data_IF_681472988244
#
_entry.id   IF_681472988244
#
_cell.length_a   1.000
_cell.length_b   1.000
_cell.length_c   1.000
_cell.angle_alpha   90.00
_cell.angle_beta   90.00
_cell.angle_gamma   90.00
#
_symmetry.space_group_name_H-M   'P 1'
#
loop_
_entity.id
_entity.type
_entity.pdbx_description
1 polymer ?
#
# COMPACT_ATOMS: atom_id res chain seq x y z
N UNK A 1 19.65 20.31 -10.14
CA UNK A 1 18.12 20.53 -9.93
C UNK A 1 18.21 18.45 -10.24
N UNK A 2 18.04 17.76 -9.54
CA UNK A 2 17.77 16.76 -9.69
C UNK A 2 16.35 16.49 -10.21
N UNK A 3 15.90 15.68 -11.68
CA UNK A 3 15.16 15.37 -12.30
C UNK A 3 14.76 13.79 -11.87
N UNK A 4 13.51 13.84 -11.28
CA UNK A 4 13.09 12.46 -11.07
C UNK A 4 11.61 12.02 -11.72
N UNK A 5 11.34 11.12 -12.90
CA UNK A 5 10.38 10.72 -13.63
C UNK A 5 9.41 9.51 -12.94
N UNK A 6 8.62 9.62 -12.51
CA UNK A 6 7.76 8.95 -12.24
C UNK A 6 6.38 8.08 -12.94
N UNK A 7 6.67 7.16 -13.21
CA UNK A 7 5.77 6.13 -13.95
C UNK A 7 5.85 4.78 -13.43
N UNK A 8 4.03 4.46 -13.87
CA UNK A 8 3.45 3.38 -13.14
C UNK A 8 2.31 3.58 -12.15
N UNK A 9 2.79 5.49 -11.49
CA UNK A 9 1.19 6.04 -10.91
C UNK A 9 -0.19 5.95 -12.20
N UNK A 10 -1.03 5.85 -12.00
CA UNK A 10 -2.29 6.53 -12.74
C UNK A 10 -2.82 8.12 -12.83
N UNK A 11 -1.72 8.96 -12.04
CA UNK A 11 -0.98 10.34 -12.23
C UNK A 11 -2.04 11.27 -11.02
N UNK A 12 -1.76 12.32 -10.82
CA UNK A 12 -1.97 13.26 -9.70
C UNK A 12 -3.29 13.79 -9.76
N UNK A 13 -4.32 14.78 -8.90
CA UNK A 13 -4.70 13.91 -7.90
C UNK A 13 -5.11 12.48 -7.54
N UNK A 14 -4.05 11.89 -6.13
CA UNK A 14 -4.55 10.25 -6.07
C UNK A 14 -6.25 9.98 -6.05
N UNK A 15 -7.02 8.98 -7.24
CA UNK A 15 -8.60 8.92 -7.03
C UNK A 15 -8.30 7.64 -5.91
N UNK A 16 -7.61 6.52 -6.41
CA UNK A 16 -7.62 5.37 -5.96
C UNK A 16 -6.26 4.42 -6.25
N UNK A 17 -5.77 4.04 -5.19
CA UNK A 17 -4.71 3.04 -5.53
C UNK A 17 -3.70 3.28 -4.65
N UNK A 18 -2.40 2.40 -4.33
CA UNK A 18 -1.12 2.50 -3.36
C UNK A 18 -0.35 3.23 -4.02
N UNK A 19 -0.31 2.95 -5.24
CA UNK A 19 1.05 3.84 -5.60
C UNK A 19 0.40 5.66 -6.08
N UNK A 20 -0.94 6.05 -6.29
CA UNK A 20 -1.43 7.24 -6.60
C UNK A 20 -1.46 7.35 -5.20
N UNK A 21 -1.38 7.28 -4.07
CA UNK A 21 -1.61 7.53 -2.85
C UNK A 21 0.11 8.00 -2.62
N UNK A 22 0.75 6.80 -2.76
CA UNK A 22 2.32 7.29 -2.08
C UNK A 22 2.43 8.19 -3.13
N UNK A 23 2.72 8.39 -4.44
CA UNK A 23 3.13 9.42 -5.43
C UNK A 23 2.47 11.08 -4.87
N UNK A 24 1.61 10.99 -4.69
CA UNK A 24 0.47 12.17 -4.25
C UNK A 24 0.99 12.84 -2.81
N UNK A 25 1.50 11.82 -1.96
CA UNK A 25 1.95 12.25 -0.55
C UNK A 25 3.46 12.52 -0.66
N UNK A 26 4.64 11.86 -1.39
CA UNK A 26 5.81 12.16 -1.78
C UNK A 26 5.77 13.30 -2.20
N UNK A 27 4.94 13.61 -3.07
CA UNK A 27 5.04 15.23 -3.94
C UNK A 27 4.28 16.03 -2.96
N UNK A 28 3.09 15.52 -1.84
CA UNK A 28 2.80 16.53 -0.81
C UNK A 28 3.68 16.96 0.18
N UNK A 29 4.80 15.82 0.98
CA UNK A 29 5.28 16.55 2.08
C UNK A 29 6.65 16.54 1.36
N UNK A 30 7.11 17.42 0.04
CA UNK A 30 8.49 17.53 -0.58
C UNK A 30 9.09 18.31 0.21
N UNK A 31 10.33 18.30 0.34
CA UNK A 31 11.12 18.95 1.41
C UNK A 31 12.26 19.95 0.79
N UNK A 32 12.96 19.15 -0.26
CA UNK A 32 14.11 19.76 -0.69
C UNK A 32 13.46 20.17 -2.19
N UNK A 33 13.84 21.77 -2.35
CA UNK A 33 13.70 22.30 -3.70
C UNK A 33 14.92 22.01 -5.22
N UNK A 34 15.56 21.23 -4.33
CA UNK A 34 16.72 21.08 -5.40
C UNK A 34 16.24 19.14 -6.44
N UNK A 35 14.90 18.86 -6.03
CA UNK A 35 14.03 17.44 -6.73
C UNK A 35 13.16 18.28 -7.43
N UNK A 36 13.35 18.04 -9.10
CA UNK A 36 11.92 18.25 -9.95
C UNK A 36 11.11 16.77 -9.87
N UNK A 37 10.00 16.83 -9.40
CA UNK A 37 9.23 15.47 -9.85
C UNK A 37 8.27 15.63 -11.35
N UNK A 38 8.45 14.47 -12.51
CA UNK A 38 7.69 14.73 -13.43
C UNK A 38 6.55 13.26 -13.23
N UNK A 39 5.52 13.25 -13.10
CA UNK A 39 4.29 12.02 -13.09
C UNK A 39 3.67 12.14 -14.16
N UNK A 40 3.79 11.06 -14.84
CA UNK A 40 2.95 10.59 -15.98
C UNK A 40 1.63 9.94 -15.27
N UNK A 41 0.81 10.88 -16.14
CA UNK A 41 -0.72 10.96 -15.74
C UNK A 41 -1.33 9.77 -17.27
N UNK A 42 -2.31 8.83 -16.17
CA UNK A 42 -2.89 8.24 -17.59
C UNK A 42 -4.09 9.03 -17.78
N UNK A 43 -4.28 9.09 -19.28
CA UNK A 43 -5.36 10.84 -19.88
C UNK A 43 -6.10 9.99 -21.38
N UNK A 44 -7.46 10.24 -21.02
CA UNK A 44 -7.93 10.44 -22.47
C UNK A 44 -7.57 11.18 -23.65
N UNK A 45 -7.48 12.27 -23.14
CA UNK A 45 -6.27 13.53 -23.65
C UNK A 45 -4.84 12.74 -24.58
N UNK A 46 -4.67 13.67 -25.77
CA UNK A 46 -3.43 13.27 -26.68
C UNK A 46 -2.21 13.49 -25.58
N UNK A 47 -1.16 12.49 -25.79
CA UNK A 47 -0.05 12.65 -25.21
C UNK A 47 0.51 13.59 -24.57
N UNK A 48 1.39 14.48 -23.90
CA UNK A 48 2.38 15.22 -24.13
C UNK A 48 2.17 16.57 -23.37
N UNK A 49 0.55 16.73 -22.66
CA UNK A 49 -0.29 18.12 -22.20
C UNK A 49 0.72 17.43 -20.78
N UNK A 50 0.60 19.09 -20.35
CA UNK A 50 1.50 19.04 -19.14
C UNK A 50 0.55 19.70 -17.96
N UNK A 51 0.75 19.76 -16.91
CA UNK A 51 -0.11 20.08 -15.95
C UNK A 51 0.59 20.35 -14.75
N UNK A 52 0.62 20.86 -13.85
CA UNK A 52 1.16 21.43 -12.22
C UNK A 52 0.38 21.14 -11.49
N UNK A 53 0.62 19.97 -10.47
CA UNK A 53 -0.27 19.54 -8.88
C UNK A 53 1.27 20.01 -8.15
N UNK A 54 0.46 21.01 -7.12
CA UNK A 54 2.14 21.58 -6.45
C UNK A 54 2.76 21.74 -6.73
N UNK A 55 4.35 20.74 -6.70
CA UNK A 55 5.52 21.15 -6.91
C UNK A 55 5.60 20.28 -8.00
N UNK A 56 5.47 19.61 -8.50
CA UNK A 56 5.43 18.50 -9.31
C UNK A 56 4.42 19.04 -10.74
N UNK A 57 5.69 18.61 -12.00
CA UNK A 57 4.88 18.41 -13.38
C UNK A 57 4.55 17.19 -13.84
N UNK A 58 3.15 17.04 -14.30
CA UNK A 58 2.35 16.04 -14.66
C UNK A 58 1.78 16.12 -16.61
N UNK A 59 3.06 14.99 -16.28
CA UNK A 59 2.52 14.62 -17.95
C UNK A 59 1.76 13.63 -18.26
N UNK A 60 0.51 14.65 -19.00
CA UNK A 60 -0.49 12.92 -19.70
C UNK A 60 0.04 12.19 -20.89
N UNK A 61 -0.03 10.60 -21.06
CA UNK A 61 -0.04 9.89 -21.73
C UNK A 61 -1.44 9.40 -22.08
N UNK A 62 -1.82 8.99 -23.51
CA UNK A 62 -2.79 8.94 -23.76
C UNK A 62 -2.71 7.25 -23.75
N UNK A 63 -4.24 6.89 -23.32
CA UNK A 63 -5.16 5.67 -23.08
C UNK A 63 -5.04 5.17 -24.30
N UNK A 64 -4.60 3.59 -24.31
CA UNK A 64 -5.25 3.04 -25.67
C UNK A 64 -5.94 2.09 -24.68
N UNK A 65 -6.47 1.19 -25.99
CA UNK A 65 -7.91 0.36 -25.60
C UNK A 65 -7.55 -0.81 -26.13
N UNK A 66 -6.29 -1.79 -25.33
CA UNK A 66 -5.99 -2.96 -25.21
C UNK A 66 -6.29 -3.52 -23.93
N UNK A 67 -7.40 -3.63 -23.55
CA UNK A 67 -7.98 -4.16 -22.21
C UNK A 67 -6.65 -3.99 -21.00
N UNK A 68 -6.81 -5.20 -20.24
CA UNK A 68 -5.18 -5.52 -19.16
C UNK A 68 -4.40 -5.67 -19.54
N UNK A 69 -3.79 -5.53 -20.99
CA UNK A 69 -2.41 -4.69 -21.93
C UNK A 69 -2.07 -3.40 -21.64
N UNK A 70 -3.35 -2.63 -21.68
CA UNK A 70 -2.85 -1.47 -21.54
C UNK A 70 -2.23 -0.57 -20.12
N UNK A 71 -1.96 -1.50 -19.57
CA UNK A 71 -0.75 -0.91 -18.04
C UNK A 71 0.82 -0.93 -18.98
N UNK A 72 0.65 -2.02 -19.63
CA UNK A 72 2.19 -1.73 -20.01
C UNK A 72 2.70 -1.30 -21.13
N UNK A 73 1.75 -0.74 -21.72
CA UNK A 73 1.93 0.20 -23.06
C UNK A 73 1.90 1.69 -22.31
N UNK A 74 0.89 1.79 -21.25
CA UNK A 74 1.10 3.03 -20.83
C UNK A 74 2.21 3.76 -20.05
N UNK A 75 3.10 2.68 -19.78
CA UNK A 75 4.21 2.34 -18.26
C UNK A 75 5.28 2.48 -19.78
N UNK A 76 5.31 2.00 -20.89
CA UNK A 76 6.09 2.10 -22.21
C UNK A 76 6.22 3.32 -22.93
N UNK A 77 4.68 4.14 -22.67
CA UNK A 77 4.59 5.35 -23.53
C UNK A 77 5.26 6.35 -22.79
N UNK A 78 5.01 6.42 -21.71
CA UNK A 78 5.40 6.88 -20.35
C UNK A 78 6.80 6.94 -20.52
N UNK A 79 7.72 6.52 -20.42
CA UNK A 79 9.22 5.83 -20.90
C UNK A 79 10.01 7.14 -22.33
N UNK A 80 8.88 6.50 -23.01
CA UNK A 80 9.24 6.82 -24.36
C UNK A 80 9.27 8.29 -24.70
N UNK A 81 7.98 9.07 -23.80
CA UNK A 81 7.90 10.25 -23.72
C UNK A 81 9.01 11.02 -23.27
N UNK A 82 8.84 10.42 -21.67
CA UNK A 82 10.14 11.15 -20.89
C UNK A 82 11.62 11.25 -21.51
N UNK A 83 12.24 10.37 -22.18
CA UNK A 83 13.38 10.40 -22.76
C UNK A 83 13.25 11.26 -23.69
N UNK A 84 12.18 11.68 -24.76
CA UNK A 84 12.33 12.73 -25.76
C UNK A 84 12.11 13.58 -24.89
N UNK A 85 11.48 14.29 -23.90
CA UNK A 85 11.47 15.69 -22.90
C UNK A 85 12.87 15.81 -22.26
N UNK A 86 13.14 14.85 -21.99
CA UNK A 86 14.83 15.16 -21.72
C UNK A 86 15.72 15.85 -22.68
N UNK A 87 15.58 14.94 -24.00
CA UNK A 87 16.56 15.24 -24.71
C UNK A 87 16.36 16.67 -25.40
N UNK A 88 15.15 17.37 -25.26
CA UNK A 88 14.32 18.21 -26.02
C UNK A 88 14.99 19.51 -24.87
N UNK A 89 14.90 19.02 -23.32
CA UNK A 89 14.82 20.01 -22.60
C UNK A 89 16.65 20.06 -21.72
N UNK A 90 17.47 19.20 -22.79
CA UNK A 90 18.77 19.32 -22.12
C UNK A 90 18.71 18.80 -20.39
N UNK A 91 17.99 18.03 -20.00
CA UNK A 91 18.01 17.14 -18.94
C UNK A 91 18.63 16.91 -18.34
N UNK A 92 20.24 16.53 -17.79
CA UNK A 92 21.29 15.73 -17.19
C UNK A 92 20.57 14.70 -15.87
N UNK A 93 21.21 13.46 -16.28
CA UNK A 93 21.46 12.60 -15.20
C UNK A 93 19.95 12.24 -14.45
N UNK A 94 19.07 12.37 -15.55
CA UNK A 94 17.55 11.68 -14.52
C UNK A 94 17.79 10.69 -14.12
N UNK A 95 16.74 10.49 -12.63
CA UNK A 95 16.14 9.29 -12.45
C UNK A 95 14.78 8.80 -12.58
N UNK A 96 14.63 7.70 -13.53
CA UNK A 96 13.60 7.26 -14.01
C UNK A 96 12.77 6.48 -12.53
N UNK A 97 12.07 6.68 -11.87
CA UNK A 97 11.64 5.76 -10.59
C UNK A 97 9.80 5.09 -11.33
N UNK A 98 10.32 4.07 -11.37
CA UNK A 98 9.35 2.71 -12.24
C UNK A 98 8.89 1.96 -10.94
N UNK A 99 7.21 2.20 -11.01
CA UNK A 99 5.96 1.64 -10.07
C UNK A 99 5.40 0.60 -10.53
N UNK A 100 5.81 -0.90 -9.79
CA UNK A 100 5.10 -2.18 -10.23
C UNK A 100 6.32 -2.85 -11.55
N UNK A 101 6.12 -4.31 -11.68
CA UNK A 101 6.47 -5.09 -11.92
C UNK A 101 5.75 -5.26 -13.94
N UNK A 102 5.01 -4.10 -14.49
CA UNK A 102 4.38 -5.08 -15.46
C UNK A 102 5.20 -4.82 -17.04
N UNK A 103 6.67 -4.16 -16.88
CA UNK A 103 7.44 -3.81 -18.04
C UNK A 103 8.73 -4.83 -18.27
N UNK A 104 8.64 -5.94 -17.95
CA UNK A 104 9.61 -6.70 -17.54
C UNK A 104 10.25 -7.36 -18.36
N UNK A 105 9.23 -7.43 -19.64
CA UNK A 105 9.33 -7.79 -21.27
C UNK A 105 10.15 -7.04 -21.80
N UNK A 106 10.20 -5.77 -21.66
CA UNK A 106 11.00 -4.59 -22.31
C UNK A 106 11.85 -4.26 -21.70
N UNK A 107 12.23 -4.17 -20.27
CA UNK A 107 13.37 -3.62 -19.60
C UNK A 107 14.75 -3.54 -19.77
N UNK A 108 14.84 -3.93 -20.50
CA UNK A 108 16.72 -4.04 -20.77
C UNK A 108 16.39 -3.61 -22.20
N UNK A 109 15.49 -3.01 -22.88
CA UNK A 109 15.87 -1.90 -24.19
C UNK A 109 15.58 -0.64 -23.39
N UNK A 110 14.83 -0.54 -22.39
CA UNK A 110 14.58 0.69 -21.84
C UNK A 110 15.57 0.90 -20.66
N UNK A 111 16.08 0.62 -20.70
CA UNK A 111 17.41 0.50 -19.35
C UNK A 111 18.27 0.81 -20.28
N UNK A 112 18.56 0.16 -21.71
CA UNK A 112 20.19 0.91 -22.24
C UNK A 112 19.46 2.15 -22.76
N UNK A 113 18.24 2.33 -23.12
CA UNK A 113 18.24 4.19 -23.45
C UNK A 113 18.46 4.79 -22.56
N UNK A 114 17.46 4.66 -20.88
CA UNK A 114 18.39 4.96 -20.54
C UNK A 114 19.52 5.61 -19.69
N UNK A 115 19.93 4.45 -20.19
CA UNK A 115 21.19 5.01 -19.74
C UNK A 115 22.49 5.97 -20.72
N UNK A 116 21.92 5.80 -22.42
CA UNK A 116 22.37 6.46 -23.43
C UNK A 116 22.03 7.67 -23.20
N UNK A 117 21.12 8.66 -22.22
CA UNK A 117 21.19 9.33 -22.11
C UNK A 117 21.54 10.16 -20.42
N UNK A 118 22.40 9.24 -20.00
CA UNK A 118 23.08 9.27 -18.48
C UNK A 118 22.09 9.09 -17.15
N UNK A 119 20.69 9.06 -17.25
CA UNK A 119 19.89 8.43 -16.62
C UNK A 119 19.71 7.25 -15.68
N UNK A 120 19.25 7.39 -14.66
CA UNK A 120 19.36 5.94 -14.33
C UNK A 120 18.17 5.49 -14.10
N UNK A 121 17.42 4.05 -13.81
CA UNK A 121 16.74 3.11 -13.52
C UNK A 121 16.64 2.61 -11.71
N UNK A 122 15.35 3.36 -11.17
CA UNK A 122 14.73 2.92 -10.17
C UNK A 122 13.48 1.83 -9.96
N UNK A 123 13.27 1.21 -9.39
CA UNK A 123 12.24 0.25 -9.52
C UNK A 123 11.64 0.23 -8.12
N UNK A 124 10.51 0.28 -7.53
CA UNK A 124 9.69 -0.05 -6.76
C UNK A 124 8.47 -1.80 -7.53
N UNK A 125 8.99 -2.54 -6.74
CA UNK A 125 8.46 -3.83 -7.48
C UNK A 125 7.36 -4.81 -7.36
N UNK A 126 6.52 -3.72 -6.19
CA UNK A 126 5.47 -3.66 -5.41
C UNK A 126 5.82 -4.86 -4.39
N UNK A 127 4.53 -5.50 -3.84
CA UNK A 127 4.47 -6.60 -3.16
C UNK A 127 3.83 -7.78 -3.98
N UNK A 128 4.69 -9.12 -4.18
CA UNK A 128 3.95 -10.10 -4.78
C UNK A 128 2.98 -10.06 -5.68
N UNK A 129 3.21 -9.17 -6.36
CA UNK A 129 1.85 -9.11 -7.59
C UNK A 129 1.14 -10.38 -7.96
N UNK A 130 2.11 -11.45 -8.72
CA UNK A 130 1.76 -12.34 -9.31
C UNK A 130 1.10 -13.76 -8.10
N UNK A 131 1.15 -13.84 -7.02
CA UNK A 131 0.56 -14.21 -5.83
C UNK A 131 -0.84 -14.42 -6.01
N UNK A 132 -1.13 -12.50 -6.40
CA UNK A 132 -2.48 -12.30 -6.13
C UNK A 132 -3.81 -13.17 -6.93
N UNK A 133 -4.44 -13.36 -6.32
CA UNK A 133 -5.97 -14.29 -6.77
C UNK A 133 -6.50 -13.65 -7.90
N UNK A 134 -6.69 -12.31 -7.92
CA UNK A 134 -7.65 -11.51 -8.96
C UNK A 134 -7.07 -12.08 -10.40
N UNK A 135 -5.71 -12.70 -10.82
CA UNK A 135 -4.98 -13.09 -12.00
C UNK A 135 -4.82 -14.40 -12.43
N UNK A 136 -5.09 -14.74 -13.42
CA UNK A 136 -5.65 -16.13 -13.97
C UNK A 136 -3.93 -16.48 -14.13
N UNK A 137 -3.59 -18.11 -14.54
CA UNK A 137 -2.51 -18.40 -14.13
C UNK A 137 -1.31 -17.93 -15.40
N UNK A 138 -1.83 -17.90 -16.58
CA UNK A 138 -1.06 -16.71 -17.79
C UNK A 138 -0.37 -15.83 -17.21
N UNK A 139 -1.02 -15.09 -16.63
CA UNK A 139 -0.66 -13.48 -15.80
C UNK A 139 0.02 -13.46 -15.13
N UNK A 140 -0.07 -14.60 -13.99
CA UNK A 140 0.76 -15.10 -12.81
C UNK A 140 1.95 -14.91 -13.09
N UNK A 141 2.33 -16.35 -14.31
CA UNK A 141 3.72 -16.44 -14.55
C UNK A 141 4.34 -15.17 -15.78
N UNK A 142 3.54 -14.23 -16.62
CA UNK A 142 4.23 -12.87 -16.73
C UNK A 142 4.22 -12.43 -15.40
N UNK A 143 3.99 -11.95 -14.51
CA UNK A 143 4.25 -10.82 -13.55
C UNK A 143 5.33 -11.65 -13.05
N UNK A 144 5.61 -12.90 -12.52
CA UNK A 144 6.89 -13.14 -12.18
C UNK A 144 7.87 -13.42 -12.87
N UNK A 145 7.68 -13.79 -14.43
CA UNK A 145 9.01 -13.14 -15.51
C UNK A 145 9.32 -12.02 -15.23
N UNK A 146 8.27 -10.85 -15.62
CA UNK A 146 8.43 -9.50 -15.55
C UNK A 146 8.88 -8.56 -14.30
N UNK A 147 8.70 -9.51 -13.19
CA UNK A 147 9.69 -9.26 -11.65
C UNK A 147 10.88 -9.66 -12.06
N UNK A 148 11.18 -10.69 -12.31
CA UNK A 148 12.32 -10.94 -12.46
C UNK A 148 13.72 -10.30 -12.99
N UNK A 149 12.83 -9.76 -14.63
CA UNK A 149 13.25 -8.85 -15.25
C UNK A 149 13.58 -7.55 -14.84
N UNK A 150 12.66 -6.90 -14.61
CA UNK A 150 12.65 -5.73 -13.41
C UNK A 150 13.99 -5.76 -12.57
N UNK A 151 13.84 -6.91 -11.64
CA UNK A 151 15.50 -6.72 -10.96
C UNK A 151 16.43 -7.05 -11.23
N UNK A 152 16.69 -7.90 -12.35
CA UNK A 152 17.93 -7.96 -13.01
C UNK A 152 18.19 -6.91 -13.61
N UNK A 153 17.58 -5.98 -14.36
CA UNK A 153 18.00 -4.51 -15.00
C UNK A 153 18.14 -3.33 -14.46
N UNK A 154 17.14 -3.25 -13.22
CA UNK A 154 17.21 -1.98 -12.43
C UNK A 154 18.69 -1.67 -11.74
N UNK A 155 19.15 -0.30 -11.89
CA UNK A 155 20.44 -0.21 -11.05
C UNK A 155 19.91 0.08 -9.57
N UNK A 156 18.36 0.23 -9.30
CA UNK A 156 18.33 0.36 -7.69
C UNK A 156 16.73 -0.06 -8.02
N UNK A 157 16.87 -1.06 -6.49
CA UNK A 157 15.32 -1.53 -6.47
C UNK A 157 15.00 -0.85 -4.98
N UNK A 158 13.94 0.20 -5.33
CA UNK A 158 13.32 0.24 -3.61
C UNK A 158 12.65 -0.13 -3.17
N UNK A 159 12.65 -1.20 -2.12
CA UNK A 159 11.43 -2.33 -1.69
C UNK A 159 10.50 -1.38 -0.97
N UNK A 160 9.19 -1.54 -0.50
CA UNK A 160 8.81 -0.87 0.53
C UNK A 160 8.92 -1.62 2.05
N UNK A 161 9.15 -2.80 1.90
CA UNK A 161 9.39 -4.02 3.22
C UNK A 161 10.70 -4.67 3.64
N UNK A 162 11.30 -4.59 4.59
CA UNK A 162 12.33 -5.96 4.31
C UNK A 162 11.82 -7.26 3.85
N UNK A 163 10.89 -7.63 4.20
CA UNK A 163 10.70 -9.07 3.50
C UNK A 163 10.27 -9.07 2.48
N UNK A 164 10.04 -7.65 1.49
CA UNK A 164 10.01 -8.21 -0.09
C UNK A 164 11.52 -8.26 -0.59
N UNK A 165 12.52 -7.50 -0.02
CA UNK A 165 13.98 -6.79 -0.10
C UNK A 165 14.32 -8.59 0.20
N UNK A 166 14.29 -9.20 1.44
CA UNK A 166 14.87 -10.73 1.45
C UNK A 166 14.06 -11.88 0.49
N UNK A 167 13.13 -11.66 0.12
CA UNK A 167 12.33 -12.36 -0.79
C UNK A 167 12.94 -12.12 -2.34
N UNK A 168 13.52 -10.89 -2.58
CA UNK A 168 14.06 -10.90 -3.87
C UNK A 168 15.55 -11.31 -3.89
N UNK A 169 15.82 -10.78 -2.91
CA UNK A 169 17.58 -11.73 -2.75
C UNK A 169 17.38 -13.00 -2.71
N UNK A 170 16.87 -13.55 -2.09
CA UNK A 170 16.94 -15.09 -2.47
C UNK A 170 16.20 -15.57 -3.70
N UNK A 171 15.11 -14.91 -3.89
CA UNK A 171 14.71 -15.24 -5.76
C UNK A 171 16.07 -14.97 -6.54
N UNK A 172 16.31 -14.19 -6.95
CA UNK A 172 17.15 -13.57 -8.35
C UNK A 172 18.56 -12.82 -7.68
N UNK A 173 19.22 -13.24 -6.44
CA UNK A 173 20.30 -12.99 -6.18
C UNK A 173 20.73 -11.68 -5.57
N UNK A 174 22.15 -11.21 -5.90
CA UNK A 174 22.58 -10.01 -5.41
C UNK A 174 22.41 -9.02 -6.07
N UNK A 175 21.08 -8.13 -5.63
CA UNK A 175 20.41 -7.07 -6.85
C UNK A 175 20.78 -5.54 -5.83
N UNK A 176 21.05 -4.29 -6.52
CA UNK A 176 21.11 -2.95 -5.75
C UNK A 176 19.91 -2.92 -5.50
N UNK A 177 19.87 -3.02 -3.92
CA UNK A 177 18.46 -2.38 -3.22
C UNK A 177 18.47 -1.46 -1.68
N UNK A 178 17.24 -1.04 -1.55
CA UNK A 178 17.40 -0.10 -0.27
C UNK A 178 15.77 -0.50 -0.05
N UNK A 179 15.61 -0.15 1.42
CA UNK A 179 14.71 -0.52 1.99
C UNK A 179 13.84 0.93 2.20
N UNK A 180 12.34 1.46 1.65
CA UNK A 180 12.45 2.71 2.31
C UNK A 180 10.44 2.37 2.22
N UNK A 181 9.98 2.26 3.41
CA UNK A 181 8.73 1.73 3.20
C UNK A 181 7.88 2.91 2.68
N UNK A 182 6.54 2.54 3.07
CA UNK A 182 5.52 3.60 2.74
C UNK A 182 5.02 4.50 4.35
N UNK A 183 4.42 5.46 4.42
CA UNK A 183 4.33 6.34 4.79
C UNK A 183 3.02 6.58 5.95
N UNK A 184 2.52 7.23 7.09
CA UNK A 184 1.18 7.51 7.63
C UNK A 184 1.56 8.85 7.98
N UNK A 185 0.11 9.54 8.34
CA UNK A 185 -0.08 10.63 9.04
C UNK A 185 0.04 10.43 10.62
N UNK A 186 0.11 10.90 11.38
CA UNK A 186 0.26 10.57 12.94
C UNK A 186 -1.24 10.88 13.01
N UNK A 187 -2.16 9.80 12.99
CA UNK A 187 -3.46 9.94 13.57
C UNK A 187 -4.19 10.47 14.92
N UNK A 188 -2.83 9.79 15.47
CA UNK A 188 -3.34 9.81 17.17
C UNK A 188 -3.55 11.27 17.80
N UNK A 189 -3.11 12.43 16.77
CA UNK A 189 -2.77 13.65 16.91
C UNK A 189 -3.83 14.27 16.24
N UNK A 190 -4.31 13.88 15.25
CA UNK A 190 -5.81 14.52 14.53
C UNK A 190 -6.84 14.36 15.72
N UNK A 191 -6.95 15.65 15.77
CA UNK A 191 -8.65 16.52 16.40
C UNK A 191 -9.98 15.45 15.68
N UNK A 192 -10.27 14.26 16.75
CA UNK A 192 -11.17 13.68 16.44
C UNK A 192 -12.24 14.00 16.12
N UNK A 193 -13.63 13.43 15.42
CA UNK A 193 -14.93 13.47 15.51
C UNK A 193 -14.99 12.94 16.88
N UNK A 194 -15.65 13.04 17.80
CA UNK A 194 -16.04 12.37 19.06
C UNK A 194 -17.08 11.62 18.99
N UNK A 195 -17.81 11.40 18.04
CA UNK A 195 -18.62 10.19 17.73
C UNK A 195 -18.58 9.91 16.45
N UNK A 196 -17.90 8.66 15.98
CA UNK A 196 -17.86 8.14 15.02
C UNK A 196 -19.28 7.67 14.60
N UNK A 197 -19.29 7.94 13.09
CA UNK A 197 -20.60 7.16 12.11
C UNK A 197 -21.26 5.98 12.19
N UNK A 198 -21.27 5.27 13.62
CA UNK A 198 -21.66 4.20 14.11
C UNK A 198 -22.87 3.98 14.30
N UNK A 199 -23.45 5.02 15.10
CA UNK A 199 -25.02 4.93 15.57
C UNK A 199 -25.86 4.59 14.78
N UNK A 200 -25.74 4.72 13.19
CA UNK A 200 -27.03 4.36 12.08
C UNK A 200 -26.68 2.53 11.75
N UNK A 201 -25.24 1.70 12.20
CA UNK A 201 -25.15 0.42 11.93
C UNK A 201 -25.33 -0.07 13.43
N UNK A 202 -26.07 0.76 14.69
CA UNK A 202 -26.43 -0.25 16.09
C UNK A 202 -24.67 -0.54 16.74
N UNK A 203 -23.60 0.41 16.16
CA UNK A 203 -22.18 0.07 16.95
C UNK A 203 -21.83 0.60 17.78
N UNK A 204 -21.56 0.08 19.29
CA UNK A 204 -21.33 0.89 20.38
C UNK A 204 -19.47 1.25 19.91
N UNK A 205 -19.13 2.60 20.34
CA UNK A 205 -17.80 2.81 20.37
C UNK A 205 -17.04 2.04 21.99
N UNK A 206 -15.92 1.04 21.65
CA UNK A 206 -15.49 0.44 22.46
C UNK A 206 -15.69 -0.88 22.27
N UNK A 207 -16.56 -1.12 21.71
CA UNK A 207 -17.62 -3.12 21.96
C UNK A 207 -17.14 -3.23 20.48
N UNK A 208 -16.53 -3.10 19.52
CA UNK A 208 -16.36 -4.03 18.17
C UNK A 208 -14.67 -4.17 18.22
N UNK A 209 -14.57 -5.36 17.30
CA UNK A 209 -13.33 -5.37 16.36
C UNK A 209 -13.65 -5.13 15.25
N UNK A 210 -12.37 -4.22 14.88
CA UNK A 210 -12.29 -3.76 13.65
C UNK A 210 -11.74 -4.20 12.42
N UNK A 211 -12.14 -4.30 11.25
CA UNK A 211 -11.43 -4.62 9.54
C UNK A 211 -11.34 -3.80 8.96
N UNK A 212 -10.72 -3.20 7.80
CA UNK A 212 -10.70 -2.33 7.18
C UNK A 212 -9.82 -2.61 6.25
N UNK A 213 -10.56 -2.95 4.76
CA UNK A 213 -8.98 -3.03 3.66
C UNK A 213 -10.05 -3.33 2.28
N UNK A 214 -9.27 -3.61 1.36
CA UNK A 214 -9.82 -3.98 0.12
C UNK A 214 -10.40 -5.47 0.44
N UNK A 215 -11.44 -5.73 -0.17
CA UNK A 215 -12.58 -6.94 -0.47
C UNK A 215 -11.92 -7.96 -1.12
N UNK A 216 -10.92 -8.55 -0.83
CA UNK A 216 -9.89 -9.68 -1.57
C UNK A 216 -9.52 -10.88 -0.54
N UNK A 217 -10.01 -12.31 -1.26
CA UNK A 217 -9.68 -13.42 -0.29
C UNK A 217 -8.15 -13.16 0.12
N UNK A 218 -7.18 -12.32 -0.31
CA UNK A 218 -5.67 -12.43 0.26
C UNK A 218 -5.57 -11.45 1.65
N UNK A 219 -6.71 -10.62 1.99
CA UNK A 219 -6.80 -10.26 3.53
C UNK A 219 -7.75 -11.10 4.33
N UNK A 220 -7.65 -12.16 4.33
CA UNK A 220 -8.23 -13.50 4.98
C UNK A 220 -9.56 -13.39 5.81
N UNK A 221 -10.49 -12.78 4.66
CA UNK A 221 -12.03 -12.59 5.76
C UNK A 221 -12.73 -13.72 6.03
N UNK A 222 -12.24 -14.84 5.26
CA UNK A 222 -13.19 -16.10 5.28
C UNK A 222 -12.65 -16.53 7.04
N UNK A 223 -11.43 -16.44 7.35
CA UNK A 223 -10.70 -17.10 8.31
C UNK A 223 -11.02 -16.23 9.55
N UNK A 224 -11.08 -14.88 9.05
CA UNK A 224 -11.35 -13.47 10.20
C UNK A 224 -12.80 -14.30 11.15
N UNK A 225 -13.90 -14.59 9.97
CA UNK A 225 -14.94 -14.56 9.92
C UNK A 225 -15.53 -16.15 10.89
N UNK A 226 -15.17 -17.38 10.54
CA UNK A 226 -14.95 -18.49 10.93
C UNK A 226 -14.69 -18.22 12.36
N UNK A 227 -13.70 -18.06 12.63
CA UNK A 227 -12.54 -18.15 14.08
C UNK A 227 -13.43 -17.07 14.96
N UNK A 228 -13.95 -15.65 14.16
CA UNK A 228 -14.76 -14.75 15.20
C UNK A 228 -16.81 -15.34 15.47
N UNK A 229 -16.96 -16.49 14.76
CA UNK A 229 -18.42 -16.98 14.95
C UNK A 229 -18.19 -17.75 15.52
N UNK A 230 -17.31 -18.62 15.92
CA UNK A 230 -16.73 -19.31 17.12
C UNK A 230 -16.44 -18.98 18.09
N UNK A 231 -16.30 -17.84 18.35
CA UNK A 231 -15.46 -17.12 19.79
C UNK A 231 -16.73 -16.97 20.75
N UNK A 232 -16.52 -16.86 21.62
CA UNK A 232 -17.39 -16.39 22.92
C UNK A 232 -17.38 -14.65 23.29
N UNK A 233 -16.77 -13.93 22.27
CA UNK A 233 -16.78 -12.04 22.53
C UNK A 233 -18.23 -11.83 22.80
N UNK A 234 -18.78 -10.87 23.41
CA UNK A 234 -19.69 -10.03 23.50
C UNK A 234 -19.28 -9.03 22.24
N UNK A 235 -18.59 -8.78 21.58
CA UNK A 235 -17.80 -7.14 21.16
C UNK A 235 -18.75 -7.59 19.43
N UNK A 236 -19.22 -6.57 18.51
CA UNK A 236 -19.57 -6.85 17.38
C UNK A 236 -17.93 -6.92 16.32
N UNK A 237 -18.07 -7.35 15.13
CA UNK A 237 -17.33 -7.82 14.27
C UNK A 237 -17.64 -6.27 13.12
N UNK A 238 -16.81 -5.43 12.84
CA UNK A 238 -16.94 -4.49 12.08
C UNK A 238 -16.42 -4.19 10.64
N UNK A 239 -16.50 -4.56 9.37
CA UNK A 239 -16.01 -5.27 8.55
C UNK A 239 -16.00 -3.39 7.76
N UNK A 240 -15.02 -2.86 7.62
CA UNK A 240 -15.02 -1.64 6.52
C UNK A 240 -14.68 -2.19 5.28
N UNK A 241 -15.22 -2.21 4.00
CA UNK A 241 -15.14 -2.50 2.83
C UNK A 241 -15.55 -2.52 1.75
N UNK A 242 -15.26 -2.22 0.23
CA UNK A 242 -16.17 -1.76 -1.07
C UNK A 242 -16.63 -3.48 -1.21
N UNK A 243 -17.69 -3.98 -0.78
CA UNK A 243 -18.22 -5.65 -1.14
C UNK A 243 -19.43 -5.16 -1.65
N UNK A 244 -20.34 -4.22 -1.80
CA UNK A 244 -21.55 -4.01 -2.76
C UNK A 244 -21.42 -4.57 -4.02
N UNK A 245 -22.03 -5.86 -4.58
CA UNK A 245 -22.05 -6.15 -6.20
C UNK A 245 -20.66 -7.44 -5.50
N UNK A 246 -19.88 -7.30 -5.12
CA UNK A 246 -18.41 -8.01 -5.04
C UNK A 246 -18.93 -10.05 -5.01
N UNK A 247 -18.97 -10.57 -6.13
CA UNK A 247 -19.21 -11.77 -6.02
C UNK A 247 -18.50 -13.02 -5.06
N UNK A 248 -17.34 -11.98 -4.41
CA UNK A 248 -16.74 -12.93 -3.38
C UNK A 248 -17.25 -12.29 -1.98
N UNK A 249 -18.67 -11.95 -2.03
CA UNK A 249 -19.37 -11.45 -0.79
C UNK A 249 -20.05 -12.43 -0.52
N UNK A 250 -20.99 -12.81 -1.96
CA UNK A 250 -21.79 -14.19 -1.91
C UNK A 250 -21.36 -15.85 -2.10
N UNK A 251 -20.06 -15.45 -2.42
CA UNK A 251 -19.13 -17.14 -2.29
C UNK A 251 -18.65 -16.97 -0.58
N UNK A 252 -18.44 -15.98 -0.20
CA UNK A 252 -18.24 -15.53 1.59
C UNK A 252 -19.41 -15.95 2.44
N UNK A 253 -20.44 -15.37 2.22
CA UNK A 253 -21.59 -15.76 2.76
C UNK A 253 -21.67 -17.08 2.67
N UNK A 254 -21.95 -18.01 1.60
CA UNK A 254 -22.22 -19.23 1.56
C UNK A 254 -21.05 -20.19 2.23
N UNK A 255 -20.01 -20.03 2.28
CA UNK A 255 -19.02 -20.95 2.61
C UNK A 255 -19.04 -20.60 4.03
N UNK A 256 -19.67 -19.62 5.31
CA UNK A 256 -19.73 -19.29 6.30
C UNK A 256 -20.73 -18.73 6.90
N UNK A 257 -21.79 -18.76 6.37
CA UNK A 257 -23.24 -18.14 7.57
C UNK A 257 -23.09 -17.26 8.21
N UNK A 258 -22.28 -16.15 7.66
CA UNK A 258 -21.60 -15.31 8.75
C UNK A 258 -23.14 -14.14 9.18
N UNK A 259 -24.02 -13.54 7.82
CA UNK A 259 -25.35 -13.52 8.06
C UNK A 259 -26.41 -13.99 9.25
N UNK A 260 -25.89 -15.03 9.68
CA UNK A 260 -26.76 -15.74 11.14
C UNK A 260 -26.06 -15.06 12.25
N UNK A 261 -25.02 -14.48 12.31
CA UNK A 261 -23.93 -13.88 13.48
C UNK A 261 -24.61 -12.49 13.44
N UNK A 262 -25.34 -11.90 14.16
CA UNK A 262 -25.79 -10.49 14.29
C UNK A 262 -24.62 -9.79 14.64
N UNK A 263 -23.70 -9.99 15.40
CA UNK A 263 -22.30 -9.46 15.49
C UNK A 263 -21.30 -8.74 14.54
N UNK A 264 -21.64 -9.36 13.67
CA UNK A 264 -20.87 -8.99 12.23
C UNK A 264 -21.53 -8.22 11.23
N UNK A 265 -20.83 -7.20 11.12
CA UNK A 265 -21.40 -6.04 10.25
C UNK A 265 -20.47 -5.26 9.29
N UNK A 266 -21.19 -5.17 7.96
CA UNK A 266 -20.52 -4.97 7.03
C UNK A 266 -21.13 -3.56 6.63
N UNK A 267 -20.36 -2.58 7.13
CA UNK A 267 -20.82 -1.01 6.99
C UNK A 267 -20.25 -0.27 5.40
N UNK A 268 -19.73 -0.92 4.92
CA UNK A 268 -19.55 -0.81 3.33
C UNK A 268 -18.30 -0.01 3.34
N UNK A 269 -17.51 0.95 2.42
CA UNK A 269 -16.79 2.06 2.29
C UNK A 269 -16.81 3.42 3.20
N UNK A 270 -16.27 3.97 4.16
CA UNK A 270 -16.16 5.37 4.37
C UNK A 270 -15.28 6.17 3.95
N UNK A 271 -15.30 6.75 2.86
CA UNK A 271 -14.61 7.67 2.92
C UNK A 271 -13.74 9.13 2.85
N UNK A 272 -15.05 9.17 4.60
CA UNK A 272 -14.38 10.28 5.04
C UNK A 272 -13.51 10.03 5.82
N UNK A 273 -11.89 10.67 5.85
CA UNK A 273 -10.57 10.17 6.54
C UNK A 273 -11.13 10.38 8.14
N UNK A 274 -11.73 11.34 8.31
CA UNK A 274 -12.05 11.83 10.24
C UNK A 274 -12.61 10.75 10.61
N UNK A 275 -13.78 10.33 9.64
CA UNK A 275 -14.78 9.53 10.26
C UNK A 275 -14.16 8.23 10.90
N UNK A 276 -13.04 7.80 9.55
CA UNK A 276 -12.65 6.33 9.62
C UNK A 276 -11.32 6.00 10.52
N UNK A 277 -10.97 7.34 10.98
CA UNK A 277 -9.90 8.03 12.00
C UNK A 277 -10.44 7.52 13.19
N UNK A 278 -12.04 8.38 13.47
CA UNK A 278 -12.65 7.75 14.86
C UNK A 278 -12.90 6.69 14.74
N UNK A 279 -13.29 6.02 14.08
CA UNK A 279 -13.91 4.60 14.12
C UNK A 279 -12.66 3.56 14.67
N UNK A 280 -11.31 4.08 13.81
CA UNK A 280 -10.32 3.29 14.77
C UNK A 280 -9.70 3.04 15.79
N UNK A 281 -9.52 4.63 16.05
CA UNK A 281 -9.36 5.26 17.45
C UNK A 281 -10.53 4.79 19.00
N UNK A 282 -11.74 4.32 18.90
CA UNK A 282 -12.71 3.83 19.27
C UNK A 282 -13.07 2.25 18.82
N UNK A 283 -12.39 1.68 18.36
CA UNK A 283 -12.25 0.11 18.25
C UNK A 283 -11.86 -0.60 19.44
N UNK A 284 -12.50 -1.42 19.86
CA UNK A 284 -12.01 -2.13 21.29
C UNK A 284 -10.17 -2.73 20.17
N UNK A 285 -10.34 -3.36 19.57
CA UNK A 285 -9.35 -3.89 18.51
C UNK A 285 -9.44 -3.55 16.82
N UNK A 286 -8.01 -3.92 17.05
CA UNK A 286 -8.05 -3.06 14.73
C UNK A 286 -7.76 -5.37 14.74
N UNK A 287 -8.35 -5.76 13.72
CA UNK A 287 -7.66 -6.75 13.35
C UNK A 287 -7.28 -7.13 11.97
N UNK A 288 -6.20 -6.77 11.51
CA UNK A 288 -5.19 -6.81 10.19
C UNK A 288 -4.90 -8.43 9.65
N UNK A 289 -5.51 -8.73 8.38
CA UNK A 289 -5.93 -10.17 8.10
C UNK A 289 -4.69 -10.23 6.38
N UNK A 290 -4.14 -9.17 6.36
CA UNK A 290 -3.36 -9.02 4.80
C UNK A 290 -2.25 -9.97 4.86
N UNK A 291 -1.80 -11.22 3.65
CA UNK A 291 -1.08 -11.77 3.84
C UNK A 291 -0.16 -11.94 2.29
N UNK A 292 -0.52 -10.80 1.64
CA UNK A 292 0.03 -10.96 0.89
C UNK A 292 0.62 -9.28 0.29
N UNK A 293 2.03 -8.72 0.21
CA UNK A 293 2.40 -7.19 -0.23
C UNK A 293 3.41 -7.41 0.72
N UNK A 294 3.90 -5.67 1.01
CA UNK A 294 4.67 -5.11 1.61
C UNK A 294 4.15 -4.35 2.95
N UNK A 295 4.49 -2.88 2.97
CA UNK A 295 4.57 -2.83 3.99
C UNK A 295 2.80 -1.80 3.48
N UNK A 296 2.04 -2.37 4.47
CA UNK A 296 0.38 -1.87 3.99
C UNK A 296 0.32 -0.71 5.19
N UNK A 297 -0.39 0.71 4.48
CA UNK A 297 -1.12 1.63 4.86
C UNK A 297 -2.08 1.05 5.78
N UNK A 298 -3.21 0.29 5.43
CA UNK A 298 -4.14 0.40 6.48
C UNK A 298 -3.47 -0.02 8.23
N UNK A 299 -2.15 -1.48 8.66
CA UNK A 299 -1.63 -1.55 9.44
C UNK A 299 -0.98 -0.56 9.94
N UNK A 300 -0.24 0.53 9.30
CA UNK A 300 0.60 1.91 9.38
C UNK A 300 -0.92 2.60 10.21
N UNK A 301 -1.80 3.04 9.63
CA UNK A 301 -2.93 3.94 10.32
C UNK A 301 -3.70 3.26 11.76
N UNK A 302 -3.87 1.70 11.38
CA UNK A 302 -4.53 1.41 12.63
C UNK A 302 -3.65 1.75 13.55
N UNK A 303 -1.96 1.09 13.74
CA UNK A 303 -1.14 1.35 14.69
C UNK A 303 -1.28 2.61 15.24
N UNK A 304 -1.45 3.62 14.44
CA UNK A 304 -1.23 5.14 14.93
C UNK A 304 -2.97 5.83 15.94
N UNK A 305 -3.70 4.85 15.17
CA UNK A 305 -4.73 5.45 15.81
C UNK A 305 -5.50 4.29 16.67
N UNK A 306 -5.32 3.53 16.49
CA UNK A 306 -6.03 1.83 17.41
C UNK A 306 -4.95 1.61 18.70
N UNK A 307 -5.68 1.09 20.16
CA UNK A 307 -5.02 1.04 21.12
C UNK A 307 -4.32 -0.88 21.12
N UNK A 308 -4.93 -1.51 20.43
CA UNK A 308 -4.73 -2.82 20.24
C UNK A 308 -5.01 -3.73 19.10
N UNK A 309 -3.57 -4.05 18.48
CA UNK A 309 -3.59 -4.21 16.77
C UNK A 309 -3.44 -5.92 16.61
N UNK A 310 -4.40 -6.84 15.98
CA UNK A 310 -4.27 -8.23 16.54
C UNK A 310 -4.24 -8.40 14.70
N UNK A 311 -2.77 -8.94 14.50
CA UNK A 311 -1.82 -8.88 13.00
C UNK A 311 -1.31 -10.15 12.59
N UNK A 312 -2.16 -10.31 11.77
CA UNK A 312 -1.73 -11.76 10.67
C UNK A 312 -0.52 -12.12 11.09
N UNK A 313 0.19 -13.27 11.04
CA UNK A 313 1.72 -13.58 11.39
C UNK A 313 2.03 -14.03 10.08
N UNK A 314 2.61 -12.98 9.37
CA UNK A 314 3.85 -13.23 8.24
C UNK A 314 4.81 -11.65 8.29
N UNK A 315 5.89 -12.19 7.72
CA UNK A 315 7.20 -11.65 7.81
C UNK A 315 7.56 -10.03 7.61
N UNK A 316 6.44 -9.60 6.47
CA UNK A 316 6.19 -7.59 6.35
C UNK A 316 5.34 -7.57 7.35
N UNK A 317 4.36 -8.31 8.01
CA UNK A 317 3.61 -8.08 9.05
C UNK A 317 4.43 -7.29 10.46
N UNK A 318 5.10 -8.97 10.65
CA UNK A 318 5.96 -8.61 11.98
C UNK A 318 7.20 -7.44 11.71
N UNK A 319 7.34 -7.17 10.19
CA UNK A 319 8.39 -6.38 10.22
C UNK A 319 7.97 -5.07 10.39
N UNK A 320 6.55 -4.40 10.42
CA UNK A 320 6.31 -3.49 10.52
C UNK A 320 5.50 -3.14 11.86
N UNK A 321 4.90 -4.57 12.52
CA UNK A 321 4.22 -3.97 13.85
C UNK A 321 5.55 -4.33 15.15
N UNK A 322 6.27 -5.15 14.69
CA UNK A 322 7.09 -5.82 15.73
C UNK A 322 6.69 -6.44 17.03
N UNK A 323 6.90 -5.81 18.42
CA UNK A 323 6.24 -5.97 19.09
C UNK A 323 5.04 -5.28 19.84
N UNK A 324 4.35 -4.57 19.15
CA UNK A 324 3.69 -3.78 19.33
C UNK A 324 2.04 -3.80 19.62
N UNK A 325 2.15 -5.34 18.61
CA UNK A 325 1.28 -6.21 18.45
C UNK A 325 0.65 -7.44 18.38
N UNK A 326 -0.45 -7.79 19.01
CA UNK A 326 -0.63 -9.71 19.22
C UNK A 326 -0.67 -10.50 17.49
N UNK A 327 -0.11 -11.73 17.20
CA UNK A 327 0.31 -12.09 16.36
C UNK A 327 -0.66 -13.04 16.08
N UNK A 328 -1.73 -13.35 15.22
CA UNK A 328 -2.64 -14.38 14.82
C UNK A 328 -2.18 -15.27 13.83
N UNK A 329 -2.79 -16.56 13.58
CA UNK A 329 -2.97 -17.14 12.44
C UNK A 329 -3.97 -18.29 11.96
N UNK A 330 -4.23 -18.38 10.86
CA UNK A 330 -5.40 -19.13 10.42
C UNK A 330 -6.21 -20.29 11.74
N UNK A 331 -7.01 -20.29 12.21
CA UNK A 331 -7.90 -20.88 12.96
C UNK A 331 -7.59 -20.99 14.28
N UNK A 332 -6.30 -19.73 15.08
CA UNK A 332 -5.99 -19.16 16.07
C UNK A 332 -6.53 -18.13 16.17
N UNK A 333 -7.26 -17.18 15.76
CA UNK A 333 -7.72 -15.57 15.79
C UNK A 333 -8.31 -15.74 17.37
N UNK A 334 -9.58 -16.86 17.39
CA UNK A 334 -10.31 -16.92 18.54
C UNK A 334 -9.84 -16.97 19.78
N UNK A 335 -8.37 -17.43 19.77
CA UNK A 335 -7.80 -17.78 21.12
C UNK A 335 -6.81 -16.20 21.28
N UNK A 336 -6.25 -15.90 19.97
CA UNK A 336 -5.92 -14.54 20.33
C UNK A 336 -6.25 -13.40 20.85
N UNK A 337 -8.10 -13.16 20.19
CA UNK A 337 -9.18 -12.35 20.65
C UNK A 337 -9.16 -12.72 21.79
N UNK A 338 -9.40 -13.99 22.88
CA UNK A 338 -9.61 -14.45 23.94
C UNK A 338 -8.38 -13.45 25.18
N UNK A 339 -6.98 -13.60 24.75
CA UNK A 339 -5.84 -13.55 24.85
C UNK A 339 -6.19 -11.39 25.24
N UNK A 340 -6.20 -11.16 24.12
CA UNK A 340 -6.51 -9.95 23.79
C UNK A 340 -8.13 -9.16 24.77
N UNK A 341 -9.05 -9.33 24.96
CA UNK A 341 -9.91 -9.64 26.45
C UNK A 341 -9.46 -9.63 27.30
N UNK A 342 -8.77 -10.59 27.68
CA UNK A 342 -8.21 -10.76 29.48
C UNK A 342 -7.12 -9.80 29.52
N UNK A 343 -5.99 -9.13 28.59
CA UNK A 343 -5.76 -8.25 28.65
C UNK A 343 -5.93 -6.89 29.59
N UNK A 344 -4.80 -7.15 30.54
CA UNK A 344 -4.85 -5.64 31.76
C UNK A 344 -4.39 -4.39 31.19
N UNK A 345 -5.51 -3.15 31.32
CA UNK A 345 -5.66 -1.99 30.93
C UNK A 345 -3.72 -1.94 30.48
N UNK A 346 -3.14 -1.63 31.57
CA UNK A 346 -1.65 -1.54 31.40
C UNK A 346 -0.67 -1.81 30.12
N UNK A 347 -1.02 -3.23 30.17
CA UNK A 347 -0.24 -3.72 28.71
C UNK A 347 -1.03 -3.53 27.70
N UNK A 348 -2.31 -2.94 27.40
CA UNK A 348 -2.87 -2.53 26.26
C UNK A 348 -1.80 -1.32 26.01
N UNK A 349 -2.23 -0.50 26.95
CA UNK A 349 -1.22 1.18 27.04
C UNK A 349 0.11 1.13 26.64
N UNK A 350 0.82 0.21 27.20
CA UNK A 350 2.34 -0.25 26.37
C UNK A 350 2.28 -0.94 25.20
N UNK A 351 1.64 -1.41 24.62
CA UNK A 351 1.21 -1.87 23.16
C UNK A 351 1.19 -0.93 22.58
N UNK A 352 -0.10 0.27 23.14
CA UNK A 352 -0.49 1.62 21.97
C UNK A 352 0.54 2.41 21.99
N UNK A 353 1.69 2.57 22.85
CA UNK A 353 2.79 3.23 23.03
C UNK A 353 3.87 2.78 22.08
N UNK A 354 4.17 1.37 22.44
CA UNK A 354 4.92 1.20 21.29
C UNK A 354 4.73 1.05 20.09
N UNK A 355 3.61 0.87 19.41
CA UNK A 355 2.78 0.92 18.41
C UNK A 355 3.09 2.53 17.29
N UNK A 356 2.17 3.55 18.33
CA UNK A 356 2.38 4.95 18.03
C UNK A 356 4.39 5.34 17.99
N UNK A 357 4.60 4.79 19.25
CA UNK A 357 6.34 5.14 19.05
C UNK A 357 6.73 4.87 17.30
N UNK A 358 6.69 3.38 16.77
CA UNK A 358 7.20 2.75 15.65
C UNK A 358 7.00 3.30 14.60
N UNK A 359 5.51 4.01 14.60
CA UNK A 359 5.17 5.12 13.79
C UNK A 359 5.51 6.41 13.54
N UNK A 360 6.12 6.90 14.51
CA UNK A 360 6.62 8.28 14.93
C UNK A 360 8.02 8.25 14.49
N UNK A 361 8.84 7.23 14.96
CA UNK A 361 10.03 6.95 14.37
C UNK A 361 10.46 6.80 12.59
N UNK A 362 9.45 5.65 12.43
CA UNK A 362 9.61 5.24 11.23
C UNK A 362 9.06 5.32 10.14
N UNK A 363 7.95 5.76 10.21
CA UNK A 363 6.73 5.73 9.01
C UNK A 363 6.18 6.91 8.79
N UNK A 364 6.26 7.78 9.52
CA UNK A 364 5.85 9.39 9.23
C UNK A 364 6.35 9.77 7.21
N UNK A 365 5.23 10.27 7.22
CA UNK A 365 5.49 10.76 5.11
C UNK A 365 6.51 11.81 5.64
N UNK A 366 7.06 12.76 6.45
CA UNK A 366 8.17 13.48 6.17
C UNK A 366 9.77 12.62 6.33
N UNK A 367 9.46 11.54 7.37
CA UNK A 367 10.46 10.84 7.28
C UNK A 367 11.22 9.94 6.18
N UNK A 368 9.73 9.28 5.69
CA UNK A 368 9.67 8.77 4.14
C UNK A 368 10.33 9.25 3.03
N UNK A 369 9.65 10.44 3.08
CA UNK A 369 9.89 11.29 1.75
C UNK A 369 11.42 12.08 2.41
N UNK A 370 11.75 12.32 3.09
CA UNK A 370 13.42 12.79 3.23
C UNK A 370 14.48 11.63 3.01
N UNK A 371 13.67 10.37 3.62
CA UNK A 371 15.23 9.04 2.67
C UNK A 371 14.93 9.15 1.21
N UNK A 372 13.55 9.68 0.78
CA UNK A 372 13.41 9.45 -1.04
C UNK A 372 14.20 10.53 -1.63
N UNK A 373 14.07 11.79 -0.84
CA UNK A 373 14.78 12.91 -1.27
C UNK A 373 16.55 12.69 -1.25
N UNK A 374 17.50 11.86 -0.01
CA UNK A 374 18.21 11.70 0.38
C UNK A 374 18.58 10.58 -0.92
N UNK A 375 17.87 9.64 -0.73
CA UNK A 375 18.42 8.68 -2.24
C UNK A 375 18.65 9.48 -3.45
N UNK A 376 17.52 10.19 -4.13
CA UNK A 376 17.55 10.42 -4.95
C UNK A 376 18.61 11.74 -5.40
N UNK A 377 19.45 12.46 -4.24
CA UNK A 377 20.04 13.72 -4.23
C UNK A 377 21.33 12.69 -4.34
N UNK A 378 21.90 11.66 -3.83
CA UNK A 378 23.30 11.19 -3.25
C UNK A 378 23.46 10.32 -5.02
N UNK A 379 22.42 9.36 -5.64
CA UNK A 379 22.39 8.75 -6.91
C UNK A 379 22.70 9.61 -7.91
N UNK A 380 22.68 10.50 -8.01
CA UNK A 380 22.92 11.95 -9.11
C UNK A 380 23.90 12.06 -9.60
#
# INVERSE_FOLDING_TARGET
>A
MQHVFIIGSRGLPAKYGGFETFVEELVSHQQSDQIKYHVAQLSENETGKHLTYKTADVFEIKKRNFGAANVIFYDRDAIVYAIKYIKSNHITNPIFYVLGNTLGAFIGHYMKLIHKIGGMLFVNPDGLEWQRSKWIKPIQLYLKYSEKKMAEHADLIISDNQGIEDYLKTEYGSIASKVIAYGTNNLATVPGVDKPCLDEHGIQVGAYYLVVGRFVPENNYEAIIRDFMVSSTAHDLVIITNHLGDPYFEKLRQLTNFDQDKRIKFVGTVYDKEQLTAIRKHAFAYIHGHAVGGTNPGLLEAMSATDLNLVFDVSFNRNVALESALFWQIGRLTEIMSQAENLEPKKVAILAQKARQIIAEKYTWGKIVGQYEELFLNES
#
